data_IF_926845901669
#
_entry.id   IF_926845901669
#
_cell.length_a   1.000
_cell.length_b   1.000
_cell.length_c   1.000
_cell.angle_alpha   90.00
_cell.angle_beta   90.00
_cell.angle_gamma   90.00
#
_symmetry.space_group_name_H-M   'P 1'
#
loop_
_entity.id
_entity.type
_entity.pdbx_description
1 polymer ?
#
# COMPACT_ATOMS: atom_id res chain seq x y z
N UNK A 1 -22.20 -14.50 -11.17
CA UNK A 1 -21.52 -15.93 -10.52
C UNK A 1 -22.23 -16.25 -9.11
N UNK A 2 -22.47 -17.05 -9.18
CA UNK A 2 -24.19 -17.77 -8.53
C UNK A 2 -23.55 -17.98 -6.83
N UNK A 3 -24.75 -17.50 -6.32
CA UNK A 3 -24.43 -17.18 -4.07
C UNK A 3 -24.21 -18.54 -3.91
N UNK A 4 -23.35 -19.70 -4.44
CA UNK A 4 -23.60 -20.69 -3.89
C UNK A 4 -22.07 -21.01 -3.05
N UNK A 5 -20.95 -20.15 -3.56
CA UNK A 5 -19.54 -20.14 -2.94
C UNK A 5 -19.40 -19.52 -1.77
N UNK A 6 -20.54 -20.19 -0.65
CA UNK A 6 -19.98 -20.10 0.86
C UNK A 6 -19.11 -21.03 0.85
N UNK A 7 -17.97 -21.12 0.29
CA UNK A 7 -17.13 -21.91 0.77
C UNK A 7 -17.21 -21.72 2.57
N UNK A 8 -17.69 -23.04 3.10
CA UNK A 8 -17.10 -23.57 4.55
C UNK A 8 -16.60 -24.60 4.08
N UNK A 9 -14.99 -23.88 4.37
CA UNK A 9 -13.88 -24.56 4.60
C UNK A 9 -13.90 -25.17 6.09
N UNK A 10 -14.64 -26.44 5.81
CA UNK A 10 -14.79 -27.25 6.63
C UNK A 10 -13.46 -28.25 6.70
N UNK A 11 -12.96 -28.28 7.72
CA UNK A 11 -11.61 -29.09 7.88
C UNK A 11 -11.74 -30.96 8.96
N UNK A 12 -10.98 -31.15 8.46
CA UNK A 12 -11.10 -32.43 9.96
C UNK A 12 -11.56 -31.98 11.05
N UNK A 13 -10.61 -31.04 11.54
CA UNK A 13 -11.12 -30.86 12.78
C UNK A 13 -12.80 -30.07 13.36
N UNK A 14 -13.31 -30.04 12.21
CA UNK A 14 -14.84 -29.41 12.87
C UNK A 14 -15.61 -30.93 12.71
N UNK A 15 -15.27 -31.57 11.39
CA UNK A 15 -16.25 -33.27 11.35
C UNK A 15 -16.12 -33.81 13.09
N UNK A 16 -14.97 -33.72 13.95
CA UNK A 16 -14.78 -34.40 14.95
C UNK A 16 -15.49 -33.52 15.93
N UNK A 17 -15.45 -32.35 15.70
CA UNK A 17 -16.36 -31.33 16.63
C UNK A 17 -17.98 -31.54 16.44
N UNK A 18 -18.21 -31.41 15.73
CA UNK A 18 -19.34 -32.02 15.12
C UNK A 18 -19.95 -33.54 15.65
N UNK A 19 -19.12 -34.38 15.44
CA UNK A 19 -18.96 -35.61 16.10
C UNK A 19 -19.17 -35.94 17.66
N UNK A 20 -18.39 -34.94 18.16
CA UNK A 20 -18.50 -34.80 20.17
C UNK A 20 -19.95 -34.36 20.02
N UNK A 21 -20.56 -32.93 19.26
CA UNK A 21 -21.81 -32.57 19.94
C UNK A 21 -22.95 -33.19 19.48
N UNK A 22 -23.13 -34.04 18.46
CA UNK A 22 -23.61 -35.35 18.09
C UNK A 22 -23.56 -36.48 19.17
N UNK A 23 -22.87 -36.51 19.53
CA UNK A 23 -22.47 -37.83 20.86
C UNK A 23 -23.02 -37.14 21.76
N UNK A 24 -22.95 -35.84 22.26
CA UNK A 24 -23.32 -35.62 23.59
C UNK A 24 -25.24 -35.74 23.14
N UNK A 25 -25.75 -35.24 22.21
CA UNK A 25 -27.39 -35.23 21.82
C UNK A 25 -27.73 -36.92 21.76
N UNK A 26 -26.91 -37.30 21.26
CA UNK A 26 -27.56 -38.71 21.91
C UNK A 26 -27.69 -39.62 23.18
N UNK A 27 -25.99 -39.44 24.12
CA UNK A 27 -26.56 -38.91 25.17
C UNK A 27 -27.95 -39.06 25.47
N UNK A 28 -28.29 -37.81 25.69
CA UNK A 28 -29.17 -37.34 26.16
C UNK A 28 -30.55 -37.89 25.59
N UNK A 29 -30.29 -38.18 24.36
CA UNK A 29 -31.67 -39.21 23.67
C UNK A 29 -31.87 -40.48 24.77
N UNK A 30 -30.41 -40.96 24.37
CA UNK A 30 -31.00 -42.53 25.24
C UNK A 30 -31.11 -42.53 26.25
N UNK A 31 -30.83 -41.33 27.38
CA UNK A 31 -31.54 -41.23 28.77
C UNK A 31 -32.35 -41.53 28.87
N UNK A 32 -33.66 -41.28 27.95
CA UNK A 32 -35.21 -40.80 27.54
C UNK A 32 -35.77 -42.15 26.63
N UNK A 33 -35.00 -42.81 26.33
CA UNK A 33 -35.44 -43.50 24.98
C UNK A 33 -34.70 -44.89 24.94
N UNK A 34 -35.69 -45.79 24.71
CA UNK A 34 -35.35 -47.19 24.85
C UNK A 34 -33.85 -47.48 23.95
N UNK A 35 -32.35 -48.15 24.25
CA UNK A 35 -31.50 -48.10 23.86
C UNK A 35 -31.31 -48.95 22.18
N UNK A 36 -32.61 -50.22 22.42
CA UNK A 36 -32.60 -50.76 21.29
C UNK A 36 -32.72 -49.81 19.63
N UNK A 37 -33.63 -48.73 19.89
CA UNK A 37 -34.13 -47.97 19.20
C UNK A 37 -33.03 -46.61 18.74
N UNK A 38 -32.12 -46.75 19.19
CA UNK A 38 -31.61 -45.51 19.23
C UNK A 38 -30.20 -46.53 18.40
N UNK A 39 -29.22 -46.66 18.69
CA UNK A 39 -28.14 -48.08 18.20
C UNK A 39 -28.29 -47.84 16.61
N UNK A 40 -29.12 -48.18 15.55
CA UNK A 40 -29.41 -48.39 14.25
C UNK A 40 -29.49 -46.69 13.93
N UNK A 41 -29.72 -45.94 14.49
CA UNK A 41 -29.77 -44.97 14.00
C UNK A 41 -28.35 -44.17 14.37
N UNK A 42 -27.34 -44.10 15.76
CA UNK A 42 -26.05 -43.56 15.33
C UNK A 42 -25.26 -44.59 14.96
N UNK A 43 -25.43 -45.67 14.28
CA UNK A 43 -24.33 -46.69 13.48
C UNK A 43 -24.85 -45.91 11.80
N UNK A 44 -25.59 -45.06 11.41
CA UNK A 44 -26.07 -44.54 10.32
C UNK A 44 -25.38 -43.11 10.02
N UNK A 45 -25.48 -42.45 11.68
CA UNK A 45 -24.88 -41.23 11.90
C UNK A 45 -22.98 -41.58 11.93
N UNK A 46 -22.97 -42.29 12.43
CA UNK A 46 -21.18 -42.71 12.35
C UNK A 46 -20.81 -43.03 10.95
N UNK A 47 -21.66 -43.74 10.11
CA UNK A 47 -21.64 -44.23 8.49
C UNK A 47 -21.32 -42.81 7.49
N UNK A 48 -22.21 -41.77 8.29
CA UNK A 48 -22.33 -40.30 7.80
C UNK A 48 -21.27 -39.18 7.79
N UNK A 49 -20.77 -39.94 9.31
CA UNK A 49 -19.59 -38.85 9.74
C UNK A 49 -18.47 -39.44 9.18
N UNK A 50 -18.04 -40.87 8.91
CA UNK A 50 -17.07 -41.20 9.00
C UNK A 50 -16.89 -41.02 6.94
N UNK A 51 -18.05 -41.01 6.05
CA UNK A 51 -18.03 -40.69 4.59
C UNK A 51 -17.78 -39.10 4.56
N UNK A 52 -18.17 -38.30 5.84
CA UNK A 52 -17.89 -37.10 5.66
C UNK A 52 -16.40 -36.81 5.94
N UNK A 53 -15.70 -37.13 6.89
CA UNK A 53 -14.29 -37.32 7.16
C UNK A 53 -13.62 -37.59 5.73
N UNK A 54 -13.82 -38.60 5.05
CA UNK A 54 -13.11 -39.03 3.98
C UNK A 54 -13.46 -38.13 2.62
N UNK A 55 -14.53 -37.39 2.96
CA UNK A 55 -14.93 -36.49 1.76
C UNK A 55 -14.23 -35.01 1.95
N UNK A 56 -13.89 -34.65 3.11
CA UNK A 56 -13.02 -33.67 3.86
C UNK A 56 -11.50 -33.64 3.77
N UNK A 57 -10.90 -35.22 3.92
CA UNK A 57 -9.66 -35.42 3.70
C UNK A 57 -8.94 -35.43 2.23
N UNK A 58 -10.47 -36.03 1.54
CA UNK A 58 -9.73 -35.77 -0.07
C UNK A 58 -9.89 -33.98 -0.49
N UNK A 59 -10.87 -33.14 0.12
CA UNK A 59 -11.05 -31.96 -0.80
C UNK A 59 -9.49 -31.58 0.03
N UNK A 60 -8.91 -31.43 1.40
CA UNK A 60 -8.19 -30.75 1.84
C UNK A 60 -6.91 -31.00 0.63
N UNK A 61 -6.88 -32.64 0.28
CA UNK A 61 -5.44 -33.23 -0.50
C UNK A 61 -5.75 -32.30 -1.51
N UNK A 62 -7.01 -32.12 -2.44
CA UNK A 62 -7.18 -31.42 -3.73
C UNK A 62 -7.02 -29.89 -3.70
N UNK A 63 -7.12 -29.24 -2.41
CA UNK A 63 -6.72 -27.74 -2.22
C UNK A 63 -5.53 -27.79 -1.93
N UNK A 64 -4.74 -28.35 -1.59
CA UNK A 64 -3.43 -28.68 -1.26
C UNK A 64 -2.38 -28.72 -2.78
N UNK A 65 -2.98 -29.37 -3.63
CA UNK A 65 -2.56 -29.59 -4.80
C UNK A 65 -2.65 -28.65 -5.64
N UNK A 66 -4.05 -27.82 -5.49
CA UNK A 66 -4.47 -26.97 -6.82
C UNK A 66 -3.43 -25.86 -6.29
N UNK A 67 -3.61 -25.13 -4.68
CA UNK A 67 -2.47 -24.62 -4.60
C UNK A 67 -0.81 -24.70 -5.18
N UNK A 68 -0.14 -26.12 -4.61
CA UNK A 68 0.86 -26.07 -5.08
C UNK A 68 0.56 -26.00 -7.02
N UNK A 69 -0.07 -26.55 -7.54
CA UNK A 69 -0.28 -26.13 -9.11
C UNK A 69 -0.58 -24.79 -9.08
N UNK A 70 -0.82 -24.30 -8.45
CA UNK A 70 -1.37 -22.35 -8.87
C UNK A 70 0.29 -22.03 -8.39
N UNK A 71 1.16 -22.20 -7.56
CA UNK A 71 2.56 -21.49 -7.22
C UNK A 71 3.35 -22.02 -7.81
N UNK A 72 3.03 -22.96 -8.75
CA UNK A 72 4.12 -23.62 -10.18
C UNK A 72 3.63 -22.77 -11.44
N UNK A 73 2.40 -22.83 -11.58
CA UNK A 73 2.09 -21.69 -13.03
C UNK A 73 2.18 -20.52 -12.65
N UNK A 74 2.30 -20.18 -11.56
CA UNK A 74 2.76 -18.52 -11.47
C UNK A 74 4.11 -18.22 -11.35
N UNK A 75 5.05 -19.44 -11.06
CA UNK A 75 6.41 -19.25 -11.05
C UNK A 75 6.79 -19.60 -12.12
N UNK A 76 6.35 -20.45 -12.95
CA UNK A 76 6.78 -21.23 -14.63
C UNK A 76 6.24 -19.71 -15.82
N UNK A 77 5.23 -18.93 -15.38
CA UNK A 77 4.51 -18.10 -15.45
C UNK A 77 5.32 -16.33 -15.63
N UNK A 78 6.18 -15.78 -15.19
CA UNK A 78 7.01 -15.42 -14.24
C UNK A 78 8.46 -15.65 -14.94
N UNK A 79 8.78 -16.59 -14.96
CA UNK A 79 10.29 -17.36 -15.61
C UNK A 79 10.04 -17.03 -16.95
N UNK A 80 8.62 -17.59 -17.81
CA UNK A 80 8.27 -17.11 -19.26
C UNK A 80 8.55 -16.06 -19.54
N UNK A 81 7.58 -15.04 -18.92
CA UNK A 81 7.84 -13.38 -19.29
C UNK A 81 9.62 -12.93 -19.10
N UNK A 82 9.78 -13.05 -18.41
CA UNK A 82 11.46 -12.92 -18.19
C UNK A 82 12.35 -13.42 -19.11
N UNK A 83 12.08 -14.59 -19.28
CA UNK A 83 12.95 -14.95 -20.81
C UNK A 83 12.55 -14.07 -21.82
N UNK A 84 11.14 -14.22 -21.83
CA UNK A 84 10.73 -13.31 -23.14
C UNK A 84 11.51 -12.03 -23.33
N UNK A 85 11.29 -11.13 -21.95
CA UNK A 85 12.08 -10.04 -21.54
C UNK A 85 13.33 -9.70 -22.28
N UNK A 86 14.30 -10.65 -22.00
CA UNK A 86 15.41 -11.12 -21.71
C UNK A 86 15.67 -11.43 -23.47
N UNK A 87 15.02 -12.20 -23.90
CA UNK A 87 15.15 -12.42 -25.48
C UNK A 87 14.78 -11.68 -26.77
N UNK A 88 13.52 -10.34 -25.99
CA UNK A 88 13.47 -8.88 -26.79
C UNK A 88 14.64 -8.07 -26.22
N UNK A 89 15.25 -7.81 -25.28
CA UNK A 89 16.29 -6.96 -25.14
C UNK A 89 17.28 -7.61 -26.08
N UNK A 90 17.86 -8.65 -26.29
CA UNK A 90 18.98 -9.38 -27.29
C UNK A 90 18.92 -9.07 -28.31
N UNK A 91 17.56 -9.34 -28.62
CA UNK A 91 17.13 -8.74 -29.95
C UNK A 91 17.48 -7.80 -30.43
N UNK A 92 17.02 -6.67 -29.20
CA UNK A 92 17.01 -5.40 -29.71
C UNK A 92 19.06 -4.91 -29.89
N UNK A 93 19.49 -4.85 -29.06
CA UNK A 93 21.05 -4.98 -28.80
C UNK A 93 21.63 -5.45 -30.10
N UNK A 94 21.22 -6.56 -30.63
CA UNK A 94 21.99 -7.17 -31.32
C UNK A 94 21.45 -5.93 -32.40
N UNK A 95 20.13 -5.62 -33.26
CA UNK A 95 19.47 -4.96 -34.11
C UNK A 95 20.87 -3.65 -34.37
N UNK A 96 20.91 -3.10 -33.08
CA UNK A 96 21.86 -1.62 -32.83
C UNK A 96 23.11 -2.28 -33.09
N UNK A 97 23.44 -2.99 -32.64
CA UNK A 97 24.64 -3.73 -32.74
C UNK A 97 24.97 -3.89 -34.66
N UNK A 98 24.43 -4.43 -35.13
CA UNK A 98 24.04 -4.88 -36.61
C UNK A 98 24.20 -3.35 -37.54
N UNK A 99 23.16 -2.51 -36.90
CA UNK A 99 23.33 -0.89 -37.56
C UNK A 99 24.91 -0.45 -37.48
N UNK A 100 25.01 -0.45 -36.48
CA UNK A 100 26.27 -0.16 -35.92
C UNK A 100 27.55 -0.65 -37.00
N UNK A 101 27.30 -1.46 -37.35
CA UNK A 101 28.56 -2.31 -37.80
C UNK A 101 28.03 -2.21 -39.45
N UNK A 102 27.18 -1.93 -39.94
CA UNK A 102 26.49 -1.29 -41.16
C UNK A 102 27.07 0.05 -41.66
N UNK A 103 26.54 0.99 -40.28
CA UNK A 103 27.21 2.30 -40.42
C UNK A 103 29.28 2.54 -40.82
N UNK A 104 29.60 1.56 -39.99
CA UNK A 104 31.18 1.51 -40.00
C UNK A 104 31.89 0.90 -41.47
N UNK A 105 30.89 0.01 -41.72
CA UNK A 105 31.45 -0.91 -43.22
C UNK A 105 31.46 0.78 -44.36
N UNK A 106 29.39 1.38 -44.04
CA UNK A 106 29.94 2.16 -45.06
C UNK A 106 30.87 3.76 -44.95
N UNK A 107 31.04 3.77 -43.75
CA UNK A 107 32.43 4.70 -43.47
C UNK A 107 34.07 4.02 -43.97
N UNK A 108 34.24 2.83 -43.80
CA UNK A 108 35.34 2.16 -43.72
C UNK A 108 35.70 2.38 -45.26
N UNK A 109 34.20 1.34 -46.37
CA UNK A 109 34.34 2.07 -47.95
C UNK A 109 34.33 2.99 -48.69
N UNK A 110 34.03 3.69 -47.99
CA UNK A 110 34.13 5.93 -48.14
C UNK A 110 35.45 6.00 -48.17
N UNK A 111 36.23 5.43 -47.19
CA UNK A 111 38.10 5.78 -46.92
C UNK A 111 38.79 5.36 -47.69
N UNK A 112 38.14 4.50 -48.33
CA UNK A 112 38.81 3.01 -49.24
C UNK A 112 38.62 3.39 -50.62
N UNK A 113 37.38 3.88 -50.80
CA UNK A 113 37.35 4.57 -52.31
C UNK A 113 38.23 6.09 -52.30
N UNK A 114 38.17 7.00 -51.39
CA UNK A 114 38.96 8.12 -51.44
C UNK A 114 40.80 7.85 -51.85
N UNK A 115 41.22 6.95 -50.56
CA UNK A 115 42.38 6.46 -51.11
C UNK A 115 42.40 5.46 -52.32
N UNK A 116 41.56 5.35 -52.64
CA UNK A 116 41.56 4.69 -54.51
C UNK A 116 41.72 5.78 -55.13
N UNK A 117 40.74 6.74 -54.97
CA UNK A 117 40.90 8.05 -55.72
C UNK A 117 42.18 8.64 -55.97
N UNK A 118 42.55 9.20 -54.55
CA UNK A 118 44.14 9.37 -54.45
C UNK A 118 44.99 9.13 -55.30
N UNK A 119 45.19 7.40 -54.70
CA UNK A 119 46.45 6.83 -55.20
C UNK A 119 46.10 6.48 -56.46
N UNK A 120 44.98 6.91 -57.64
CA UNK A 120 44.92 6.55 -59.17
C UNK A 120 45.26 8.06 -59.52
N UNK A 121 44.85 9.20 -58.79
CA UNK A 121 45.30 10.62 -58.95
C UNK A 121 46.92 10.59 -59.07
N UNK A 122 47.47 10.06 -57.87
CA UNK A 122 49.03 9.90 -57.88
C UNK A 122 49.45 9.24 -59.29
N UNK A 123 49.28 8.09 -59.68
CA UNK A 123 49.73 7.23 -60.63
C UNK A 123 49.41 8.20 -61.80
N UNK A 124 47.86 8.78 -62.35
CA UNK A 124 48.12 9.52 -63.26
C UNK A 124 49.37 10.82 -63.38
N UNK A 125 49.65 12.12 -61.89
CA UNK A 125 49.75 12.52 -61.96
C UNK A 125 51.78 12.17 -62.32
N UNK A 126 52.74 10.91 -61.81
CA UNK A 126 53.42 9.97 -61.54
C UNK A 126 54.08 9.87 -63.29
N UNK A 127 52.51 9.28 -63.99
CA UNK A 127 52.55 8.92 -65.59
C UNK A 127 52.54 9.83 -66.14
N UNK A 128 52.20 11.55 -65.99
CA UNK A 128 52.43 12.65 -67.30
C UNK A 128 53.62 12.97 -66.48
N UNK A 129 54.59 13.10 -65.53
CA UNK A 129 55.59 13.47 -64.91
C UNK A 129 56.63 12.86 -66.09
N UNK A 130 56.61 11.70 -66.62
CA UNK A 130 57.72 11.32 -67.53
C UNK A 130 57.60 11.74 -69.05
N UNK A 131 56.23 12.65 -69.87
CA UNK A 131 56.17 13.52 -70.54
C UNK A 131 55.55 14.74 -70.34
N UNK A 132 56.38 15.68 -70.84
CA UNK A 132 56.02 16.91 -70.71
C UNK A 132 56.18 18.42 -69.77
N UNK A 133 57.16 19.10 -69.98
CA UNK A 133 57.50 20.51 -69.81
C UNK A 133 56.81 21.36 -69.53
N UNK A 134 56.54 21.84 -68.31
CA UNK A 134 55.75 23.19 -67.89
C UNK A 134 55.06 23.52 -69.22
N UNK A 135 53.52 23.24 -68.64
CA UNK A 135 52.75 24.83 -68.90
C UNK A 135 51.79 24.54 -67.10
N UNK A 136 51.97 25.38 -66.18
CA UNK A 136 52.34 25.62 -65.06
C UNK A 136 51.23 26.67 -64.67
N UNK A 137 50.74 27.60 -65.21
CA UNK A 137 50.65 28.46 -64.83
C UNK A 137 48.81 28.75 -64.88
N UNK A 138 48.21 28.02 -66.01
CA UNK A 138 46.52 28.58 -66.48
C UNK A 138 45.85 26.80 -65.33
N UNK A 139 46.86 25.67 -65.56
CA UNK A 139 46.52 24.74 -65.04
C UNK A 139 46.09 25.11 -63.00
N UNK A 140 46.90 25.49 -62.58
CA UNK A 140 46.66 25.67 -60.99
C UNK A 140 46.07 26.48 -60.65
N UNK A 141 45.45 27.66 -61.83
CA UNK A 141 44.11 28.25 -61.43
C UNK A 141 42.48 27.47 -61.44
N UNK A 142 42.91 26.86 -62.15
CA UNK A 142 41.46 25.95 -62.05
C UNK A 142 41.02 25.12 -60.63
N UNK A 143 42.76 23.79 -60.47
CA UNK A 143 43.16 23.86 -58.96
C UNK A 143 42.09 24.51 -58.44
N UNK A 144 43.18 26.10 -57.85
CA UNK A 144 42.84 26.54 -56.60
C UNK A 144 41.17 27.05 -57.12
N UNK A 145 40.93 27.13 -57.82
CA UNK A 145 38.95 27.13 -57.54
C UNK A 145 38.14 26.37 -57.39
N UNK A 146 38.48 24.98 -57.70
CA UNK A 146 37.93 23.68 -57.48
C UNK A 146 38.32 23.64 -56.05
N UNK A 147 39.28 24.19 -55.18
CA UNK A 147 40.03 23.71 -53.96
C UNK A 147 38.76 24.53 -53.35
N UNK A 148 38.69 25.65 -53.95
CA UNK A 148 37.59 26.89 -53.23
C UNK A 148 36.61 26.51 -52.82
N UNK A 149 36.00 26.17 -54.28
CA UNK A 149 34.95 25.21 -53.89
C UNK A 149 34.61 24.04 -52.99
N UNK A 150 35.40 23.31 -53.11
CA UNK A 150 35.64 21.97 -51.71
C UNK A 150 35.79 22.55 -50.46
N UNK A 151 36.32 23.63 -50.20
CA UNK A 151 36.60 24.25 -48.69
C UNK A 151 35.09 24.45 -48.46
N UNK A 152 34.21 25.41 -49.22
CA UNK A 152 33.51 25.91 -49.28
C UNK A 152 32.40 24.93 -48.76
N UNK A 153 31.82 23.96 -49.47
CA UNK A 153 31.56 22.55 -49.11
C UNK A 153 31.62 21.75 -47.53
N UNK A 154 33.14 21.98 -47.35
CA UNK A 154 33.22 21.21 -46.38
C UNK A 154 33.07 22.18 -44.99
N UNK A 155 32.92 23.56 -45.16
CA UNK A 155 33.15 24.53 -44.35
C UNK A 155 31.09 24.58 -43.84
N UNK A 156 30.56 23.97 -45.11
CA UNK A 156 28.73 24.13 -45.20
C UNK A 156 28.44 22.91 -44.29
N UNK A 157 29.31 21.94 -44.65
CA UNK A 157 29.20 20.51 -44.21
C UNK A 157 29.55 21.09 -43.08
N UNK A 158 30.49 21.16 -41.95
CA UNK A 158 30.90 21.44 -40.75
C UNK A 158 29.75 22.18 -40.11
N UNK A 159 29.83 23.32 -40.39
CA UNK A 159 28.19 24.21 -39.93
C UNK A 159 27.43 23.45 -39.48
N UNK A 160 26.77 22.62 -40.69
CA UNK A 160 25.76 21.10 -40.80
C UNK A 160 26.08 20.64 -39.54
N UNK A 161 27.19 19.93 -39.23
CA UNK A 161 27.13 18.97 -38.24
C UNK A 161 27.41 19.56 -37.04
N UNK A 162 27.65 20.72 -36.76
CA UNK A 162 28.11 21.59 -35.55
C UNK A 162 26.80 22.06 -34.87
N UNK A 163 25.88 22.73 -35.43
CA UNK A 163 24.26 22.73 -35.41
C UNK A 163 23.44 21.72 -35.37
N UNK A 164 23.73 20.19 -35.83
CA UNK A 164 23.38 18.78 -35.58
C UNK A 164 23.60 18.34 -34.32
N UNK A 165 25.22 18.84 -33.91
CA UNK A 165 25.71 18.45 -32.62
C UNK A 165 25.08 19.33 -31.02
N UNK A 166 24.76 20.58 -31.39
CA UNK A 166 24.06 21.19 -30.84
C UNK A 166 22.44 21.18 -30.13
N UNK A 167 22.16 20.74 -31.04
CA UNK A 167 20.56 19.82 -31.21
C UNK A 167 20.70 18.63 -30.09
N UNK A 168 21.88 17.70 -30.77
CA UNK A 168 21.69 16.61 -29.72
C UNK A 168 22.05 16.75 -28.79
N UNK A 169 23.02 17.49 -28.20
CA UNK A 169 23.74 18.25 -26.54
C UNK A 169 22.37 18.52 -26.15
N UNK A 170 21.31 19.41 -26.66
CA UNK A 170 20.25 19.91 -25.91
C UNK A 170 19.11 18.62 -25.72
N UNK A 171 18.98 17.96 -26.55
CA UNK A 171 18.24 16.87 -26.35
C UNK A 171 18.46 15.91 -24.66
N UNK A 172 20.25 15.26 -25.05
CA UNK A 172 21.01 14.76 -23.95
C UNK A 172 20.35 15.59 -22.66
N UNK A 173 20.48 16.64 -22.75
CA UNK A 173 20.78 17.73 -21.29
C UNK A 173 18.98 17.58 -20.93
N UNK A 174 18.07 17.83 -22.12
CA UNK A 174 16.24 17.45 -21.24
C UNK A 174 16.22 16.10 -20.96
N UNK A 175 16.85 15.13 -21.66
CA UNK A 175 16.65 14.11 -20.98
C UNK A 175 17.29 13.70 -19.66
N UNK A 176 18.57 14.07 -19.53
CA UNK A 176 19.21 13.73 -18.24
C UNK A 176 18.49 14.74 -16.81
N UNK A 177 17.62 15.77 -17.57
CA UNK A 177 16.54 16.15 -16.18
C UNK A 177 15.63 15.60 -15.80
N UNK A 178 15.23 14.88 -16.99
CA UNK A 178 13.82 14.09 -16.70
C UNK A 178 14.12 12.66 -16.09
N UNK A 179 15.22 12.31 -16.17
CA UNK A 179 16.16 11.15 -15.33
C UNK A 179 16.15 11.42 -14.03
N UNK A 180 16.95 12.52 -14.02
CA UNK A 180 16.73 12.83 -12.40
C UNK A 180 15.29 13.30 -11.57
N UNK A 181 14.61 13.81 -12.76
CA UNK A 181 13.24 14.00 -11.79
C UNK A 181 12.32 12.77 -11.85
N UNK A 182 12.47 12.18 -12.63
CA UNK A 182 12.68 10.48 -12.45
C UNK A 182 12.78 9.62 -11.07
N UNK A 183 13.78 9.80 -11.14
CA UNK A 183 15.08 9.37 -10.00
C UNK A 183 14.19 9.81 -8.57
N UNK A 184 13.71 11.25 -8.58
CA UNK A 184 13.55 11.87 -7.14
C UNK A 184 12.60 11.33 -7.15
N UNK A 185 11.60 11.29 -8.28
CA UNK A 185 9.82 10.66 -8.12
C UNK A 185 9.82 9.04 -7.61
N UNK A 186 11.24 8.66 -7.75
CA UNK A 186 11.42 7.20 -7.61
C UNK A 186 11.76 6.68 -6.03
N UNK A 187 12.22 7.73 -5.10
CA UNK A 187 12.66 7.80 -4.48
C UNK A 187 11.90 7.96 -3.53
N UNK A 188 10.84 9.06 -3.49
CA UNK A 188 9.62 9.57 -3.48
C UNK A 188 9.08 8.66 -2.69
N UNK A 189 8.48 7.88 -3.79
CA UNK A 189 7.42 6.69 -3.85
C UNK A 189 8.03 5.76 -3.28
N UNK A 190 9.22 5.01 -3.20
CA UNK A 190 10.26 4.02 -2.60
C UNK A 190 9.62 4.46 -1.02
N UNK A 191 9.92 5.66 -0.51
CA UNK A 191 9.86 6.18 1.01
C UNK A 191 8.63 5.69 1.03
N UNK A 192 7.40 6.66 0.47
CA UNK A 192 5.67 6.64 1.08
C UNK A 192 5.28 4.99 1.00
N UNK A 193 6.15 3.72 0.02
CA UNK A 193 5.96 2.39 -0.08
C UNK A 193 6.16 1.75 1.41
N UNK A 194 7.36 2.03 1.53
CA UNK A 194 7.81 2.31 2.88
C UNK A 194 7.27 2.58 4.20
N UNK A 195 6.51 3.69 4.34
CA UNK A 195 5.95 4.26 5.03
C UNK A 195 4.44 3.48 5.53
N UNK A 196 3.91 3.19 4.19
CA UNK A 196 2.49 2.74 3.73
C UNK A 196 3.13 1.15 4.92
N UNK A 197 4.31 0.51 4.10
CA UNK A 197 4.16 -1.11 4.89
C UNK A 197 4.10 -1.28 6.45
N UNK A 198 5.07 -0.36 6.83
CA UNK A 198 5.50 0.30 8.14
C UNK A 198 3.98 0.02 9.09
N UNK A 199 2.92 0.92 8.65
CA UNK A 199 1.39 1.35 8.90
C UNK A 199 0.64 0.11 8.90
N UNK A 200 1.12 -0.94 7.69
CA UNK A 200 0.29 -1.79 7.51
C UNK A 200 0.45 -2.90 8.75
N UNK A 201 1.74 -2.77 9.11
CA UNK A 201 2.41 -4.07 10.02
C UNK A 201 1.90 -3.89 11.70
N UNK A 202 1.91 -2.17 11.93
CA UNK A 202 1.40 -1.45 13.17
C UNK A 202 0.12 -1.51 13.02
N UNK A 203 -0.58 -1.76 12.36
CA UNK A 203 -2.01 -1.40 12.14
C UNK A 203 -2.59 -3.25 12.57
N UNK A 204 -2.04 -4.11 12.02
CA UNK A 204 -2.11 -5.32 11.99
C UNK A 204 -1.30 -6.22 13.82
N UNK A 205 -0.17 -5.59 14.21
CA UNK A 205 -0.30 -5.26 15.31
C UNK A 205 -1.54 -4.97 16.50
N UNK A 206 -1.79 -3.82 15.96
CA UNK A 206 -2.55 -3.44 17.21
C UNK A 206 -4.23 -3.96 17.19
N UNK A 207 -4.63 -4.81 15.37
CA UNK A 207 -5.57 -5.33 15.60
C UNK A 207 -5.27 -6.82 16.54
N UNK A 208 -4.30 -7.60 15.97
CA UNK A 208 -3.69 -8.73 17.51
C UNK A 208 -4.06 -8.57 18.91
N UNK A 209 -3.37 -7.28 19.29
CA UNK A 209 -3.77 -7.19 20.54
C UNK A 209 -5.09 -6.58 20.88
N UNK A 210 -6.18 -5.97 20.19
CA UNK A 210 -7.45 -6.05 19.98
C UNK A 210 -8.17 -7.38 20.16
N UNK A 211 -8.00 -8.68 19.23
CA UNK A 211 -8.18 -9.61 19.08
C UNK A 211 -7.93 -9.87 20.64
N UNK A 212 -6.72 -10.15 21.12
CA UNK A 212 -6.55 -10.68 22.30
C UNK A 212 -7.04 -10.26 23.68
N UNK A 213 -7.14 -9.16 23.20
CA UNK A 213 -8.09 -8.78 24.82
C UNK A 213 -9.65 -8.94 24.80
N UNK A 214 -9.87 -8.78 23.49
CA UNK A 214 -11.30 -9.51 23.42
C UNK A 214 -11.33 -11.19 23.55
N UNK A 215 -10.71 -11.97 23.13
CA UNK A 215 -10.55 -13.18 23.71
C UNK A 215 -10.35 -13.29 25.17
N UNK A 216 -9.60 -12.96 25.68
CA UNK A 216 -9.59 -12.87 27.35
C UNK A 216 -10.83 -12.56 28.25
N UNK A 217 -11.48 -11.37 27.37
CA UNK A 217 -13.26 -10.38 27.67
C UNK A 217 -14.19 -12.20 27.39
N UNK A 218 -13.93 -12.32 26.48
CA UNK A 218 -15.11 -13.67 26.33
C UNK A 218 -15.11 -15.42 27.62
N UNK A 219 -13.50 -15.05 27.75
CA UNK A 219 -12.67 -16.12 28.77
C UNK A 219 -13.67 -15.54 30.46
N UNK A 220 -13.48 -14.50 30.71
CA UNK A 220 -13.86 -13.84 32.01
C UNK A 220 -15.33 -14.12 31.85
N UNK A 221 -16.25 -13.62 30.63
CA UNK A 221 -17.28 -13.67 30.69
C UNK A 221 -18.00 -15.17 30.85
N UNK A 222 -17.62 -16.47 30.39
CA UNK A 222 -17.39 -17.70 30.21
C UNK A 222 -17.61 -18.21 32.10
N UNK A 223 -16.09 -17.47 32.56
CA UNK A 223 -15.88 -17.64 33.67
C UNK A 223 -17.26 -17.47 34.64
N UNK A 224 -17.51 -16.41 34.47
CA UNK A 224 -18.82 -15.73 35.59
C UNK A 224 -20.06 -16.37 35.01
N UNK A 225 -20.12 -16.76 34.15
CA UNK A 225 -21.60 -17.43 33.39
C UNK A 225 -21.73 -18.69 34.30
N UNK A 226 -20.16 -19.58 34.58
CA UNK A 226 -19.80 -20.83 34.97
C UNK A 226 -20.54 -20.81 36.75
N UNK A 227 -19.71 -19.69 37.36
CA UNK A 227 -19.71 -18.88 38.58
C UNK A 227 -21.86 -18.77 38.61
N UNK A 228 -22.10 -18.32 37.85
CA UNK A 228 -23.87 -17.43 38.19
C UNK A 228 -24.20 -18.71 38.11
N UNK A 229 -24.04 -19.86 37.47
CA UNK A 229 -24.98 -21.22 37.21
C UNK A 229 -24.88 -22.25 38.43
N UNK A 230 -23.34 -22.53 39.00
CA UNK A 230 -23.15 -22.85 40.01
C UNK A 230 -24.01 -21.96 41.38
N UNK A 231 -24.01 -20.92 40.88
CA UNK A 231 -24.75 -20.08 42.31
C UNK A 231 -26.08 -20.27 41.85
N UNK A 232 -26.71 -20.58 40.80
CA UNK A 232 -27.95 -20.79 40.81
C UNK A 232 -28.39 -21.93 41.26
N UNK A 233 -27.52 -23.22 40.73
CA UNK A 233 -28.01 -24.50 40.87
C UNK A 233 -27.78 -24.75 42.61
N UNK A 234 -27.05 -23.86 43.73
CA UNK A 234 -26.85 -23.94 45.03
C UNK A 234 -28.00 -22.60 45.68
N UNK A 235 -28.71 -22.15 44.67
CA UNK A 235 -29.90 -21.55 45.30
C UNK A 235 -31.13 -22.68 45.13
N UNK A 236 -31.05 -23.29 44.20
CA UNK A 236 -32.27 -23.70 43.63
C UNK A 236 -32.13 -25.11 44.98
N UNK A 237 -31.06 -25.82 44.89
CA UNK A 237 -30.79 -26.94 46.42
C UNK A 237 -31.26 -26.51 47.68
N UNK A 238 -31.16 -24.84 47.96
CA UNK A 238 -31.73 -24.51 49.86
C UNK A 238 -32.49 -24.61 49.08
N UNK A 239 -33.31 -24.11 47.89
CA UNK A 239 -35.39 -23.64 48.18
C UNK A 239 -35.74 -25.45 47.58
N UNK A 240 -35.11 -26.53 47.80
CA UNK A 240 -35.85 -27.99 47.82
C UNK A 240 -35.46 -28.55 49.27
N UNK A 241 -34.39 -27.76 49.77
CA UNK A 241 -34.44 -28.03 51.58
C UNK A 241 -35.52 -27.35 51.96
N UNK A 242 -35.99 -26.50 51.74
CA UNK A 242 -37.06 -25.50 52.58
C UNK A 242 -38.48 -25.90 52.29
N UNK A 243 -39.08 -26.76 51.32
CA UNK A 243 -40.16 -27.88 51.00
C UNK A 243 -40.53 -28.85 51.45
N UNK A 244 -39.74 -29.28 52.87
CA UNK A 244 -39.95 -30.46 53.25
C UNK A 244 -40.26 -30.16 55.12
N UNK A 245 -40.59 -28.73 54.81
CA UNK A 245 -41.01 -28.72 56.23
C UNK A 245 -42.36 -27.71 56.35
N UNK A 246 -43.45 -28.12 56.52
CA UNK A 246 -44.64 -27.93 56.63
C UNK A 246 -44.57 -27.61 58.07
N UNK A 247 -44.56 -26.19 58.92
CA UNK A 247 -45.14 -25.84 59.57
C UNK A 247 -45.09 -23.90 60.08
N UNK A 248 -46.41 -24.32 60.11
CA UNK A 248 -46.36 -22.72 59.86
C UNK A 248 -46.31 -21.61 61.37
N UNK A 249 -45.27 -20.86 60.76
CA UNK A 249 -45.00 -19.95 61.58
C UNK A 249 -44.57 -18.43 61.44
N UNK A 250 -45.14 -17.61 62.13
CA UNK A 250 -45.60 -16.42 62.01
C UNK A 250 -44.60 -15.48 61.38
N UNK A 251 -44.61 -15.41 60.12
CA UNK A 251 -43.67 -14.06 59.69
C UNK A 251 -43.64 -12.91 60.89
N UNK A 252 -41.93 -13.19 61.81
CA UNK A 252 -41.75 -12.14 62.33
C UNK A 252 -40.37 -11.88 62.87
N UNK A 253 -39.50 -11.73 61.89
CA UNK A 253 -37.84 -11.37 62.45
C UNK A 253 -37.39 -10.80 61.67
N UNK A 254 -37.47 -9.37 61.91
CA UNK A 254 -36.45 -8.20 60.89
C UNK A 254 -35.05 -8.38 61.23
N UNK A 255 -34.18 -8.65 59.85
CA UNK A 255 -32.82 -8.54 60.13
C UNK A 255 -32.31 -7.51 60.68
N UNK A 256 -32.28 -7.63 61.69
CA UNK A 256 -31.09 -6.14 62.30
C UNK A 256 -29.70 -6.46 62.10
N UNK A 257 -29.43 -5.43 60.91
CA UNK A 257 -27.78 -5.42 60.90
C UNK A 257 -27.65 -4.46 62.28
N UNK A 258 -26.70 -4.59 62.88
CA UNK A 258 -25.79 -4.13 63.81
C UNK A 258 -26.47 -2.57 63.17
N UNK A 259 -26.33 -2.30 64.63
CA UNK A 259 -26.54 -0.35 65.15
C UNK A 259 -24.77 0.20 64.63
N UNK A 260 -24.19 -0.89 64.80
CA UNK A 260 -22.47 -0.70 64.36
C UNK A 260 -21.90 -0.85 62.78
N UNK A 261 -22.84 -1.67 62.53
CA UNK A 261 -22.51 -2.01 61.37
C UNK A 261 -22.94 -1.00 60.60
N UNK A 262 -24.45 -0.34 60.41
CA UNK A 262 -25.14 0.83 59.73
C UNK A 262 -24.54 2.21 59.87
N UNK A 263 -23.48 2.31 61.21
CA UNK A 263 -23.02 3.50 61.69
C UNK A 263 -21.78 3.32 60.49
N UNK A 264 -21.36 2.07 60.34
CA UNK A 264 -19.76 1.68 59.90
C UNK A 264 -20.36 2.26 57.95
N UNK A 265 -20.88 1.85 57.73
CA UNK A 265 -21.82 1.94 56.48
C UNK A 265 -21.95 3.55 56.13
N UNK A 266 -22.88 4.19 56.64
CA UNK A 266 -23.05 5.50 56.55
C UNK A 266 -21.74 6.27 56.82
N UNK A 267 -20.72 5.85 57.53
CA UNK A 267 -19.39 6.58 57.65
C UNK A 267 -18.33 6.37 56.20
N UNK A 268 -18.64 5.21 55.71
CA UNK A 268 -18.44 4.76 54.36
C UNK A 268 -18.89 5.53 53.41
N UNK A 269 -20.01 5.80 53.64
CA UNK A 269 -20.92 6.45 52.49
C UNK A 269 -20.47 7.77 52.45
N UNK A 270 -20.65 8.58 53.68
CA UNK A 270 -19.75 10.00 53.51
C UNK A 270 -18.46 9.98 53.40
N UNK A 271 -17.49 9.72 53.43
CA UNK A 271 -16.26 9.07 52.92
C UNK A 271 -16.15 8.90 51.71
N UNK A 272 -16.87 7.93 50.75
CA UNK A 272 -17.11 8.22 49.47
C UNK A 272 -18.18 9.01 48.79
N UNK A 273 -18.78 9.62 49.41
CA UNK A 273 -19.38 11.00 49.00
C UNK A 273 -18.09 12.40 49.03
N UNK A 274 -17.37 12.62 50.58
CA UNK A 274 -16.79 13.43 50.05
C UNK A 274 -15.43 13.07 49.15
N UNK A 275 -14.52 11.68 48.84
CA UNK A 275 -14.19 11.71 47.47
C UNK A 275 -14.58 12.04 46.00
N UNK A 276 -16.22 11.32 46.03
CA UNK A 276 -16.85 11.79 44.79
C UNK A 276 -16.84 13.50 44.63
N UNK A 277 -17.46 14.53 45.68
CA UNK A 277 -16.99 15.72 45.57
C UNK A 277 -15.76 16.40 45.10
N UNK A 278 -14.33 15.45 45.58
CA UNK A 278 -12.98 15.50 45.00
C UNK A 278 -12.56 16.07 43.75
N UNK A 279 -13.50 14.31 43.21
CA UNK A 279 -12.92 14.25 41.53
C UNK A 279 -13.82 14.89 41.06
N UNK A 280 -15.38 15.40 40.98
CA UNK A 280 -16.08 16.54 40.44
C UNK A 280 -15.10 17.30 40.72
N UNK A 281 -14.35 18.28 41.09
CA UNK A 281 -13.93 19.70 41.52
C UNK A 281 -12.86 19.56 40.71
N UNK A 282 -11.96 18.51 40.49
CA UNK A 282 -10.76 18.17 40.17
C UNK A 282 -11.29 17.97 38.41
N UNK A 283 -12.28 17.48 38.01
CA UNK A 283 -13.02 17.09 36.84
C UNK A 283 -13.32 18.81 36.34
N UNK A 284 -14.21 19.52 36.95
CA UNK A 284 -14.21 20.85 36.68
C UNK A 284 -13.35 21.85 36.61
N UNK A 285 -11.85 21.57 37.16
CA UNK A 285 -10.87 22.20 36.69
C UNK A 285 -10.12 21.47 35.59
N UNK A 286 -10.18 20.16 35.38
CA UNK A 286 -9.26 19.62 34.41
C UNK A 286 -10.42 20.40 32.81
N UNK A 287 -11.51 20.21 32.87
CA UNK A 287 -12.34 20.82 31.83
C UNK A 287 -12.75 22.58 31.63
N UNK A 288 -12.04 23.56 32.76
CA UNK A 288 -11.90 24.60 32.53
C UNK A 288 -10.35 25.05 31.60
N UNK A 289 -9.69 23.95 32.33
CA UNK A 289 -7.95 24.27 31.48
C UNK A 289 -8.24 23.92 30.31
N UNK A 290 -8.60 22.95 29.56
CA UNK A 290 -9.05 22.06 28.26
C UNK A 290 -9.94 23.24 27.51
N UNK A 291 -10.78 23.94 27.76
CA UNK A 291 -11.21 25.17 27.10
C UNK A 291 -10.78 26.48 27.34
N UNK A 292 -9.77 26.42 28.44
CA UNK A 292 -8.22 27.25 28.11
C UNK A 292 -7.45 26.94 26.38
N UNK A 293 -6.70 25.72 27.00
CA UNK A 293 -6.37 25.22 25.94
C UNK A 293 -7.12 25.38 24.42
N UNK A 294 -7.97 25.14 24.42
CA UNK A 294 -8.99 25.27 22.95
C UNK A 294 -9.05 26.70 22.68
N UNK A 295 -9.57 27.65 23.63
CA UNK A 295 -9.86 29.11 22.99
C UNK A 295 -7.99 29.42 22.94
N UNK A 296 -7.11 29.26 23.44
CA UNK A 296 -5.57 29.34 22.73
C UNK A 296 -5.73 28.71 21.26
N UNK A 297 -5.73 27.63 20.96
CA UNK A 297 -5.51 26.72 19.75
C UNK A 297 -6.68 27.64 19.04
N UNK A 298 -7.74 27.96 18.91
CA UNK A 298 -8.14 29.27 17.98
C UNK A 298 -7.36 30.42 17.94
N UNK A 299 -7.41 31.22 18.71
CA UNK A 299 -6.28 32.44 18.90
C UNK A 299 -5.15 32.35 17.61
N UNK A 300 -4.87 30.89 17.88
CA UNK A 300 -3.13 30.77 17.13
C UNK A 300 -3.79 30.78 15.48
N UNK A 301 -4.74 29.72 15.63
CA UNK A 301 -5.12 29.61 14.13
C UNK A 301 -5.48 30.98 13.51
N UNK A 302 -5.87 31.57 13.72
CA UNK A 302 -6.26 33.03 13.72
C UNK A 302 -5.40 34.06 12.77
N UNK A 303 -4.40 34.02 14.31
CA UNK A 303 -3.16 34.77 13.91
C UNK A 303 -2.48 34.23 12.49
N UNK A 304 -2.22 32.50 12.23
CA UNK A 304 -1.85 31.72 11.08
C UNK A 304 -2.39 32.37 10.07
N UNK A 305 -3.94 32.34 10.38
CA UNK A 305 -4.52 32.54 9.04
C UNK A 305 -4.80 34.51 8.05
N UNK A 306 -4.22 35.01 9.05
CA UNK A 306 -4.05 36.28 8.82
C UNK A 306 -2.75 36.86 8.56
N UNK A 307 -1.58 35.96 8.82
CA UNK A 307 -0.34 36.26 7.82
C UNK A 307 -0.57 36.01 7.16
N UNK A 308 -0.77 34.24 6.36
CA UNK A 308 -1.06 33.89 5.01
C UNK A 308 -1.88 34.79 3.68
N UNK A 309 -2.61 35.92 4.49
CA UNK A 309 -3.76 36.56 3.67
C UNK A 309 -2.90 37.43 3.29
N UNK A 310 -1.96 37.93 3.96
CA UNK A 310 -0.84 39.36 3.71
C UNK A 310 0.30 39.29 2.49
N UNK A 311 0.33 38.15 2.70
CA UNK A 311 1.90 37.26 2.23
C UNK A 311 0.90 37.14 0.51
N UNK A 312 0.30 36.33 0.76
CA UNK A 312 -0.69 35.91 -0.68
C UNK A 312 -0.93 37.20 -1.37
N UNK A 313 -1.35 38.24 -1.10
CA UNK A 313 -2.03 39.52 -1.56
C UNK A 313 -0.40 40.48 -2.29
N UNK A 314 0.60 40.43 -1.58
CA UNK A 314 1.79 40.70 -1.89
C UNK A 314 2.57 40.44 -2.94
N UNK A 315 2.11 38.59 -2.87
CA UNK A 315 2.57 37.53 -4.21
C UNK A 315 2.13 38.56 -5.45
N UNK A 316 0.59 37.79 -5.22
CA UNK A 316 0.08 38.34 -6.43
C UNK A 316 -0.02 39.94 -7.01
N UNK A 317 0.65 40.80 -5.97
CA UNK A 317 0.58 42.30 -6.68
C UNK A 317 1.90 41.83 -7.40
N UNK A 318 2.99 41.12 -7.27
CA UNK A 318 4.53 41.28 -7.79
C UNK A 318 4.35 40.37 -9.25
N UNK A 319 3.41 39.83 -8.89
CA UNK A 319 2.87 38.42 -10.18
C UNK A 319 2.24 39.23 -11.51
N UNK A 320 1.25 40.39 -10.95
CA UNK A 320 0.54 40.90 -11.95
C UNK A 320 2.08 42.19 -12.27
N UNK A 321 2.64 42.57 -11.55
CA UNK A 321 3.17 43.85 -12.23
C UNK A 321 4.58 43.06 -12.94
N UNK A 322 4.67 41.62 -12.73
CA UNK A 322 5.73 40.91 -13.59
C UNK A 322 5.30 41.14 -15.18
N UNK A 323 4.06 40.30 -15.25
CA UNK A 323 3.30 40.00 -16.43
C UNK A 323 2.85 41.29 -17.27
N UNK A 324 2.79 42.73 -16.62
CA UNK A 324 2.40 43.60 -17.56
C UNK A 324 0.85 43.93 -17.66
N UNK A 325 0.31 42.71 -17.12
CA UNK A 325 -0.98 43.27 -16.47
C UNK A 325 -1.89 44.66 -15.62
N UNK A 326 -2.44 45.49 -16.30
CA UNK A 326 -2.86 46.87 -15.52
C UNK A 326 -4.25 46.36 -15.81
N UNK A 327 -4.80 45.43 -14.69
CA UNK A 327 -6.48 45.79 -14.46
C UNK A 327 -6.51 47.13 -13.60
N UNK A 328 -7.04 47.89 -14.26
CA UNK A 328 -8.00 49.25 -13.86
C UNK A 328 -8.60 48.56 -12.87
N UNK A 329 -8.91 48.22 -11.99
CA UNK A 329 -10.48 48.13 -10.85
C UNK A 329 -11.22 48.88 -10.99
N UNK A 330 -12.42 48.69 -11.43
CA UNK A 330 -13.51 49.51 -11.54
C UNK A 330 -14.34 50.42 -10.42
N UNK A 331 -13.53 51.23 -9.31
CA UNK A 331 -14.10 51.86 -8.62
C UNK A 331 -13.60 53.19 -8.26
N UNK A 332 -12.40 53.51 -9.18
CA UNK A 332 -12.52 55.48 -8.89
C UNK A 332 -13.01 56.35 -10.19
N UNK A 333 -14.17 55.82 -10.50
CA UNK A 333 -14.99 56.73 -10.69
C UNK A 333 -16.23 57.33 -10.08
N UNK A 334 -16.33 57.92 -8.99
CA UNK A 334 -16.69 58.41 -8.28
C UNK A 334 -16.01 59.88 -7.41
N UNK A 335 -15.94 61.00 -7.99
CA UNK A 335 -15.53 62.15 -7.59
C UNK A 335 -14.79 62.91 -8.67
N UNK A 336 -15.42 63.51 -9.47
CA UNK A 336 -15.08 65.01 -9.82
C UNK A 336 -15.93 65.45 -10.66
N UNK A 337 -16.86 66.14 -9.76
CA UNK A 337 -17.95 67.06 -9.97
C UNK A 337 -17.80 68.24 -9.29
N UNK A 338 -17.05 69.31 -9.47
CA UNK A 338 -17.76 70.63 -8.89
C UNK A 338 -16.29 71.23 -9.76
#
# INVERSE_FOLDING_TARGET
>A
MSSTDRNLNIQERDVHDFAYDIAQEFDKITNLLDIELVIPLINKVINVLELLEQSVKKIELLEKENSDLNAKYLQLNNEKRTSEEETFNLKLTIEELEESYSEEITVLKSFSNKLKAENKLFQDTLAKKNDVSIEIGDSYKIVIEDQEKIISKLKSSLKHRDNQLEKNYTIIETLNTKIEDLSKLNKTLHNQYEQAKDLAIASTVEKNECEAKLYQQKQQLHSLEDKFHVLKMSLLEKSEDTQAKNEYKPLDEKYYLSEESLNFLLQEQHKLKQKVSKLQMELSSVKNQNDEYKKKLNTVTEIEGSEYKKEGGRIQQIFHLFLGIINISPELCLLRGI
#
